data_IF_954290093946
#
_entry.id   IF_954290093946
#
_cell.length_a   1.000
_cell.length_b   1.000
_cell.length_c   1.000
_cell.angle_alpha   90.00
_cell.angle_beta   90.00
_cell.angle_gamma   90.00
#
_symmetry.space_group_name_H-M   'P 1'
#
loop_
_entity.id
_entity.type
_entity.pdbx_description
1 polymer ?
#
# COMPACT_ATOMS: atom_id res chain seq x y z
N UNK A 1 -14.59 -3.91 -15.17
CA UNK A 1 -13.91 -4.52 -14.48
C UNK A 1 -12.71 -3.91 -14.88
N UNK A 2 -12.63 -2.39 -14.68
CA UNK A 2 -11.64 -1.46 -14.38
C UNK A 2 -9.94 -1.97 -13.41
N UNK A 3 -9.81 -2.67 -14.32
CA UNK A 3 -8.11 -3.54 -13.62
C UNK A 3 -7.35 -2.76 -12.78
N UNK A 4 -6.82 -3.27 -11.49
CA UNK A 4 -6.01 -2.52 -11.08
C UNK A 4 -4.83 -2.03 -11.50
N UNK A 5 -4.35 -0.67 -11.87
CA UNK A 5 -3.25 -0.05 -12.40
C UNK A 5 -2.11 -0.83 -11.43
N UNK A 6 -1.23 -1.91 -12.55
CA UNK A 6 -0.25 -2.40 -12.09
C UNK A 6 0.70 -1.47 -11.76
N UNK A 7 1.05 -0.75 -10.91
CA UNK A 7 2.44 -0.11 -10.12
C UNK A 7 3.04 -0.77 -8.98
N UNK A 8 4.23 -1.43 -9.71
CA UNK A 8 5.33 -1.94 -8.93
C UNK A 8 6.24 -1.42 -8.03
N UNK A 9 6.29 -1.35 -6.76
CA UNK A 9 7.03 -0.70 -5.76
C UNK A 9 8.58 -1.07 -6.31
N UNK A 10 9.02 -0.11 -5.59
CA UNK A 10 10.55 -0.17 -6.01
C UNK A 10 11.05 0.44 -4.24
N UNK A 11 12.04 -0.26 -3.43
CA UNK A 11 12.29 -0.01 -2.26
C UNK A 11 14.02 -0.05 -1.88
N UNK A 12 14.22 0.62 -1.33
CA UNK A 12 16.17 0.56 -1.33
C UNK A 12 16.34 0.27 0.00
N UNK A 13 16.28 -0.78 0.77
CA UNK A 13 16.93 -0.84 2.08
C UNK A 13 17.92 -1.75 1.99
N UNK A 14 18.42 -1.56 2.98
CA UNK A 14 20.24 -2.06 3.85
C UNK A 14 21.29 -2.02 2.49
N UNK A 15 21.21 -0.98 1.60
CA UNK A 15 22.06 -1.49 0.75
C UNK A 15 21.58 -2.18 -0.61
N UNK A 16 20.10 -2.54 -0.46
CA UNK A 16 19.79 -3.60 -2.04
C UNK A 16 18.62 -2.12 -2.40
N UNK A 17 18.41 -2.49 -3.72
CA UNK A 17 17.11 -2.23 -4.51
C UNK A 17 15.81 -3.47 -4.34
N UNK A 18 14.95 -3.24 -4.41
CA UNK A 18 13.69 -4.21 -4.50
C UNK A 18 12.79 -3.93 -5.36
N UNK A 19 12.35 -4.64 -6.09
CA UNK A 19 11.24 -4.43 -6.96
C UNK A 19 10.29 -5.45 -6.86
N UNK A 20 9.10 -4.98 -7.09
CA UNK A 20 8.00 -5.97 -6.76
C UNK A 20 7.35 -6.46 -8.70
N UNK A 21 7.27 -7.77 -8.80
CA UNK A 21 6.94 -8.04 -10.44
C UNK A 21 6.30 -9.11 -10.46
N UNK A 22 5.70 -9.37 -11.40
CA UNK A 22 4.74 -10.43 -12.20
C UNK A 22 5.07 -12.00 -11.16
N UNK A 23 6.33 -12.09 -10.89
CA UNK A 23 6.12 -13.34 -10.64
C UNK A 23 7.15 -13.40 -9.01
N UNK A 24 7.23 -12.70 -7.96
CA UNK A 24 7.44 -12.06 -6.85
C UNK A 24 8.29 -10.77 -6.45
N UNK A 25 8.98 -10.78 -5.34
CA UNK A 25 9.81 -9.75 -5.19
C UNK A 25 11.55 -10.02 -5.60
N UNK A 26 12.07 -9.46 -6.24
CA UNK A 26 13.43 -9.23 -6.59
C UNK A 26 14.14 -8.69 -5.91
N UNK A 27 15.61 -8.57 -5.66
CA UNK A 27 16.55 -7.45 -5.42
C UNK A 27 18.00 -7.42 -5.97
N UNK A 28 18.37 -6.30 -5.72
CA UNK A 28 20.24 -6.75 -6.04
C UNK A 28 20.86 -5.32 -5.12
N UNK A 29 22.15 -5.81 -5.08
CA UNK A 29 22.77 -4.69 -4.71
C UNK A 29 22.48 -3.15 -5.46
N UNK A 30 22.27 -2.27 -4.31
CA UNK A 30 22.05 -1.03 -4.69
C UNK A 30 23.55 -0.62 -5.94
N UNK A 31 24.88 -0.70 -4.98
CA UNK A 31 25.86 -0.14 -5.96
C UNK A 31 25.87 -1.11 -7.26
N UNK A 32 25.23 -1.94 -7.53
CA UNK A 32 25.77 -3.09 -8.76
C UNK A 32 25.15 -2.33 -10.11
N UNK A 33 25.93 -1.68 -11.02
CA UNK A 33 25.58 -1.32 -12.15
C UNK A 33 24.71 -2.98 -13.48
N UNK A 34 25.39 -4.17 -13.04
CA UNK A 34 25.18 -5.28 -13.90
C UNK A 34 23.61 -5.11 -13.49
N UNK A 35 23.33 -5.81 -14.76
CA UNK A 35 21.50 -5.90 -14.89
C UNK A 35 21.39 -7.62 -14.57
N UNK A 36 22.40 -8.47 -14.44
CA UNK A 36 22.16 -9.65 -14.18
C UNK A 36 22.47 -10.48 -12.40
N UNK A 37 22.67 -9.04 -11.73
CA UNK A 37 22.91 -9.46 -10.66
C UNK A 37 20.97 -9.17 -9.47
N UNK A 38 20.44 -9.27 -10.54
CA UNK A 38 19.28 -9.29 -9.88
C UNK A 38 18.39 -10.59 -9.33
N UNK A 39 18.38 -10.95 -8.15
CA UNK A 39 18.10 -12.47 -7.69
C UNK A 39 16.24 -12.75 -6.87
N UNK A 40 16.02 -13.54 -7.18
CA UNK A 40 14.65 -13.49 -6.36
C UNK A 40 14.73 -14.06 -5.06
N UNK A 41 14.21 -13.09 -4.58
CA UNK A 41 13.89 -12.95 -2.73
C UNK A 41 12.79 -13.54 -2.60
N UNK A 42 11.55 -12.93 -2.73
CA UNK A 42 10.08 -13.16 -2.24
C UNK A 42 9.12 -13.63 -2.84
N UNK A 43 8.01 -14.46 -2.16
CA UNK A 43 6.80 -14.58 -2.88
C UNK A 43 6.98 -15.04 -4.31
N UNK A 44 7.92 -16.24 -4.55
CA UNK A 44 8.29 -16.70 -5.47
C UNK A 44 7.16 -17.34 -6.36
N UNK A 45 6.63 -16.52 -7.56
CA UNK A 45 5.15 -17.16 -8.07
C UNK A 45 4.16 -16.41 -8.19
N UNK A 46 3.98 -15.03 -6.88
CA UNK A 46 2.97 -14.17 -6.81
C UNK A 46 3.05 -13.02 -7.39
N UNK A 47 2.28 -12.48 -8.18
CA UNK A 47 2.18 -11.58 -8.89
C UNK A 47 2.26 -10.05 -7.82
N UNK A 48 2.70 -9.46 -7.57
CA UNK A 48 3.33 -8.36 -6.58
C UNK A 48 3.25 -7.52 -6.97
N UNK A 49 2.41 -6.07 -6.28
CA UNK A 49 2.20 -5.08 -6.64
C UNK A 49 3.21 -4.00 -5.98
N UNK A 50 2.60 -4.38 -4.24
CA UNK A 50 3.33 -3.31 -3.52
C UNK A 50 3.87 -4.09 -2.24
N UNK A 51 4.65 -3.69 -1.89
CA UNK A 51 5.11 -4.43 -0.63
C UNK A 51 5.71 -3.26 0.33
N UNK A 52 5.72 -3.95 1.54
CA UNK A 52 6.55 -3.15 3.08
C UNK A 52 7.46 -4.25 3.88
N UNK A 53 8.58 -4.10 3.91
CA UNK A 53 9.12 -4.55 4.84
C UNK A 53 9.71 -4.38 5.97
N UNK A 54 10.04 -5.37 7.13
CA UNK A 54 10.22 -5.33 8.35
C UNK A 54 11.16 -6.49 8.65
N UNK A 55 12.62 -6.38 8.67
CA UNK A 55 13.57 -7.96 8.59
C UNK A 55 12.97 -8.75 7.98
N UNK A 56 12.53 -9.73 8.28
CA UNK A 56 12.08 -11.18 7.76
C UNK A 56 10.27 -10.70 7.39
N UNK A 57 9.73 -10.36 8.09
CA UNK A 57 8.22 -10.09 8.05
C UNK A 57 8.25 -9.10 6.76
N UNK A 58 7.33 -9.47 5.86
CA UNK A 58 6.72 -8.75 4.51
C UNK A 58 5.29 -8.77 4.30
N UNK A 59 4.73 -7.64 3.87
CA UNK A 59 3.29 -7.44 3.70
C UNK A 59 3.22 -7.37 2.03
N UNK A 60 2.88 -7.94 1.35
CA UNK A 60 2.17 -8.01 -0.21
C UNK A 60 0.96 -7.22 -0.67
N UNK A 61 0.72 -6.73 -1.37
CA UNK A 61 -0.54 -6.61 -2.49
C UNK A 61 -0.22 -7.19 -3.52
N UNK A 62 -0.85 -8.21 -3.69
CA UNK A 62 -0.70 -8.98 -5.12
C UNK A 62 -1.64 -8.43 -6.29
N UNK A 63 -1.56 -8.88 -7.70
CA UNK A 63 -2.89 -8.92 -8.26
C UNK A 63 -3.70 -9.77 -8.34
N UNK A 64 -3.70 -10.91 -7.19
CA UNK A 64 -4.37 -12.12 -7.05
C UNK A 64 -6.19 -11.29 -6.81
N UNK A 65 -7.02 -11.96 -7.16
CA UNK A 65 -8.38 -11.56 -6.45
C UNK A 65 -9.26 -12.30 -5.44
N UNK A 66 -8.78 -13.14 -4.97
CA UNK A 66 -8.80 -14.04 -3.77
C UNK A 66 -8.30 -13.81 -2.30
N UNK A 67 -8.02 -14.40 -1.92
CA UNK A 67 -7.22 -14.48 -0.22
C UNK A 67 -6.03 -14.34 -0.59
N UNK A 68 -5.51 -14.60 -1.44
CA UNK A 68 -3.86 -13.78 -1.59
C UNK A 68 -4.00 -12.37 -2.16
N UNK A 69 -5.12 -11.57 -2.31
CA UNK A 69 -5.05 -10.28 -2.54
C UNK A 69 -4.13 -9.46 -1.47
N UNK A 70 -3.64 -9.58 -0.19
CA UNK A 70 -3.18 -9.44 0.23
C UNK A 70 -2.12 -10.32 1.38
N UNK A 71 -1.21 -10.56 1.52
CA UNK A 71 -0.34 -11.24 2.06
C UNK A 71 0.55 -10.50 2.87
N UNK A 72 1.09 -11.54 4.48
CA UNK A 72 2.20 -11.43 5.33
C UNK A 72 3.07 -12.79 5.00
N UNK A 73 3.93 -12.27 5.32
CA UNK A 73 5.03 -13.55 5.04
C UNK A 73 6.05 -13.21 6.87
N UNK A 74 6.39 -14.10 7.12
CA UNK A 74 7.46 -14.01 8.48
C UNK A 74 8.96 -14.33 8.63
N UNK A 75 9.17 -15.11 7.20
CA UNK A 75 10.04 -15.86 7.03
C UNK A 75 11.01 -15.54 5.64
N UNK A 76 10.58 -14.22 5.06
CA UNK A 76 11.35 -13.80 4.13
C UNK A 76 10.89 -13.57 2.93
N UNK A 77 9.45 -14.02 2.99
CA UNK A 77 8.72 -14.61 1.89
C UNK A 77 9.14 -15.71 1.41
N UNK A 78 9.59 -16.39 2.11
CA UNK A 78 9.20 -18.19 1.55
C UNK A 78 7.31 -18.29 1.77
N UNK A 79 7.01 -18.34 2.37
CA UNK A 79 5.74 -18.45 2.88
C UNK A 79 5.12 -17.27 2.92
N UNK A 80 3.79 -17.59 2.89
CA UNK A 80 2.39 -16.61 3.28
C UNK A 80 1.56 -16.39 3.38
N UNK A 81 0.48 -15.69 4.50
CA UNK A 81 -0.62 -16.37 4.73
C UNK A 81 -1.37 -15.07 4.28
N UNK A 82 -2.78 -15.05 3.90
CA UNK A 82 -4.06 -14.29 3.84
C UNK A 82 -3.64 -13.42 4.99
N UNK A 83 -4.04 -12.32 5.05
CA UNK A 83 -4.58 -11.13 6.00
C UNK A 83 -5.72 -10.63 5.44
N UNK A 84 -6.33 -11.32 6.80
CA UNK A 84 -8.16 -10.72 6.28
C UNK A 84 -8.76 -10.54 8.36
N UNK A 85 -8.09 -9.53 8.42
CA UNK A 85 -8.54 -8.84 9.84
C UNK A 85 -9.90 -9.11 10.01
N UNK A 86 -10.77 -8.94 10.96
CA UNK A 86 -12.09 -9.43 11.06
C UNK A 86 -12.50 -8.24 10.88
N UNK A 87 -12.04 -6.92 11.28
CA UNK A 87 -12.42 -5.12 10.62
C UNK A 87 -12.47 -5.63 8.85
N UNK A 88 -12.43 -6.34 8.45
CA UNK A 88 -12.48 -6.19 6.73
C UNK A 88 -13.30 -7.03 6.53
N UNK A 89 -14.41 -7.70 7.57
CA UNK A 89 -15.57 -8.69 7.05
C UNK A 89 -16.46 -8.01 7.21
N UNK A 90 -16.82 -7.58 6.17
CA UNK A 90 -18.81 -6.64 5.86
C UNK A 90 -19.87 -7.96 6.12
N UNK A 91 -20.09 -7.72 7.22
CA UNK A 91 -21.09 -8.72 7.48
C UNK A 91 -22.37 -8.35 5.92
N UNK A 92 -22.63 -9.53 5.46
CA UNK A 92 -24.11 -10.34 5.23
C UNK A 92 -23.92 -10.06 3.40
N UNK A 93 -22.69 -9.89 2.88
CA UNK A 93 -21.97 -10.34 0.95
C UNK A 93 -20.46 -10.69 1.24
N UNK A 94 -20.54 -11.04 0.58
CA UNK A 94 -18.89 -11.84 0.30
C UNK A 94 -17.96 -10.68 -0.31
N UNK A 95 -18.29 -9.57 0.03
CA UNK A 95 -17.64 -7.98 -0.61
C UNK A 95 -16.17 -8.49 -0.74
N UNK A 96 -15.70 -8.80 -1.44
CA UNK A 96 -14.08 -9.15 -1.56
C UNK A 96 -13.46 -7.81 -1.50
N UNK A 97 -12.51 -7.97 0.19
CA UNK A 97 -11.53 -6.37 0.01
C UNK A 97 -10.73 -6.68 -0.74
N UNK A 98 -10.31 -5.42 -1.05
CA UNK A 98 -9.47 -5.53 -2.49
C UNK A 98 -8.51 -4.24 -1.66
N UNK A 99 -7.37 -4.13 -1.35
CA UNK A 99 -6.18 -3.34 -0.92
C UNK A 99 -5.57 -3.44 -2.62
N UNK A 100 -5.09 -1.68 -2.32
CA UNK A 100 -5.07 -0.55 -3.81
C UNK A 100 -3.51 -0.28 -3.12
N UNK A 101 -3.21 0.05 -1.80
CA UNK A 101 -1.96 1.00 -1.49
C UNK A 101 -1.42 0.14 -0.25
N UNK A 102 -0.44 0.20 -0.08
CA UNK A 102 0.09 -0.12 1.55
C UNK A 102 1.60 1.20 1.45
N UNK A 103 1.83 1.98 2.58
CA UNK A 103 2.82 2.56 2.73
C UNK A 103 2.93 2.07 4.57
N UNK A 104 4.24 2.47 4.62
CA UNK A 104 5.30 2.22 5.62
C UNK A 104 5.71 3.68 6.64
N UNK A 105 5.10 3.90 7.72
CA UNK A 105 6.12 5.20 8.43
C UNK A 105 7.45 4.75 8.49
N UNK A 106 8.09 5.94 7.97
CA UNK A 106 9.31 6.16 7.73
C UNK A 106 10.28 6.23 9.51
N UNK A 107 9.80 6.73 10.48
CA UNK A 107 9.90 6.68 11.75
C UNK A 107 9.36 5.24 12.34
N UNK A 108 8.57 4.89 12.41
CA UNK A 108 7.96 3.45 12.85
C UNK A 108 7.59 2.28 11.58
N UNK A 109 8.64 1.39 11.65
CA UNK A 109 8.44 0.73 10.85
C UNK A 109 6.75 -0.25 11.22
N UNK A 110 6.77 -0.38 12.44
CA UNK A 110 5.28 -1.30 12.45
C UNK A 110 3.80 -0.31 12.03
N UNK A 111 4.02 1.05 12.13
CA UNK A 111 2.96 1.52 12.01
C UNK A 111 2.81 1.55 10.04
N UNK A 112 1.64 1.18 9.93
CA UNK A 112 0.99 1.21 8.41
C UNK A 112 -0.32 1.41 8.03
N UNK A 113 -0.32 1.83 6.73
CA UNK A 113 -1.53 2.62 6.25
C UNK A 113 -1.77 1.50 5.12
N UNK A 114 -2.96 1.26 4.77
CA UNK A 114 -3.38 0.85 3.75
C UNK A 114 -4.96 0.76 3.45
N UNK A 115 -5.01 1.04 2.00
CA UNK A 115 -5.81 1.78 0.91
C UNK A 115 -6.65 0.28 0.48
N UNK A 116 -7.94 0.04 1.74
CA UNK A 116 -8.76 -1.08 1.04
C UNK A 116 -10.06 -0.58 0.64
N UNK A 117 -10.25 -1.48 -0.56
CA UNK A 117 -11.73 -0.99 -0.65
C UNK A 117 -13.05 -1.91 -0.55
N UNK A 118 -13.93 -2.09 -0.20
CA UNK A 118 -15.25 -0.34 -0.09
C UNK A 118 -14.47 -0.07 1.41
N UNK A 119 -13.86 -0.56 2.24
CA UNK A 119 -13.84 0.05 3.72
C UNK A 119 -12.72 1.53 3.81
N UNK A 120 -12.31 2.04 3.32
CA UNK A 120 -11.07 3.71 2.82
C UNK A 120 -9.81 3.03 3.44
N UNK A 121 -9.62 3.72 3.87
CA UNK A 121 -8.18 3.76 5.06
C UNK A 121 -8.04 3.14 6.33
N UNK A 122 -6.90 2.57 6.57
CA UNK A 122 -6.92 1.80 7.26
C UNK A 122 -5.58 1.70 8.49
N UNK A 123 -5.58 1.49 9.04
CA UNK A 123 -3.93 1.66 10.00
C UNK A 123 -3.71 0.64 10.94
N UNK A 124 -2.16 0.00 10.64
CA UNK A 124 -2.55 -1.07 11.63
C UNK A 124 -0.76 -0.29 12.33
N UNK A 125 -0.64 -0.27 13.52
CA UNK A 125 0.61 -0.59 14.87
C UNK A 125 1.48 -1.23 15.07
N UNK A 126 1.30 -2.24 14.41
CA UNK A 126 1.63 -3.68 14.89
C UNK A 126 2.34 -4.50 13.42
N UNK A 127 3.11 -3.89 12.50
CA UNK A 127 2.82 -4.84 11.39
C UNK A 127 2.13 -5.05 10.66
N UNK A 128 0.71 -5.01 10.69
CA UNK A 128 -0.48 -5.38 9.82
C UNK A 128 -1.04 -7.08 10.67
N UNK A 129 -0.49 -7.49 12.18
CA UNK A 129 -1.60 -7.74 13.49
C UNK A 129 -2.80 -7.56 13.48
N UNK A 130 -3.26 -6.59 13.32
CA UNK A 130 -4.60 -5.69 13.56
C UNK A 130 -4.33 -4.30 12.99
N UNK A 131 -5.80 -4.43 12.54
CA UNK A 131 -5.96 -2.88 11.77
C UNK A 131 -7.32 -1.72 11.94
N UNK A 132 -7.23 -0.93 12.08
CA UNK A 132 -8.39 -0.14 12.29
C UNK A 132 -8.49 1.19 11.18
N UNK A 133 -9.66 1.17 11.27
CA UNK A 133 -10.51 1.65 9.53
C UNK A 133 -10.27 3.33 10.63
N UNK A 134 -9.59 4.45 9.89
CA UNK A 134 -9.46 5.80 10.47
C UNK A 134 -9.85 6.78 9.28
N UNK A 135 -10.50 5.89 7.92
CA UNK A 135 -11.05 7.26 7.53
C UNK A 135 -12.62 5.99 6.14
N UNK A 136 -13.29 6.06 6.26
CA UNK A 136 -14.36 5.89 5.50
C UNK A 136 -14.98 6.59 4.12
N UNK A 137 -14.60 6.24 3.14
CA UNK A 137 -14.50 6.91 1.58
C UNK A 137 -15.58 6.25 0.75
N UNK A 138 -17.24 6.91 1.29
CA UNK A 138 -18.64 6.25 0.59
C UNK A 138 -18.99 6.76 -0.62
N UNK A 139 -18.98 5.52 -1.65
CA UNK A 139 -19.49 5.28 -2.47
C UNK A 139 -19.22 6.06 -3.97
N UNK A 140 -18.21 5.47 -4.36
CA UNK A 140 -17.72 5.35 -6.05
C UNK A 140 -16.42 6.19 -6.03
N UNK A 141 -15.98 6.10 -4.66
CA UNK A 141 -14.45 6.82 -5.03
C UNK A 141 -13.70 5.45 -5.21
N UNK A 142 -12.70 5.97 -6.73
CA UNK A 142 -11.25 4.98 -6.66
C UNK A 142 -10.52 5.98 -5.97
N UNK A 143 -10.00 5.55 -5.69
CA UNK A 143 -8.72 5.69 -4.04
C UNK A 143 -7.39 5.05 -4.90
N UNK A 144 -6.21 5.55 -5.23
CA UNK A 144 -5.22 5.48 -5.92
C UNK A 144 -3.94 5.14 -4.81
N UNK A 145 -3.61 6.20 -3.83
CA UNK A 145 -2.38 6.40 -2.86
C UNK A 145 -3.31 6.60 -1.34
N UNK A 146 -2.32 6.15 -0.80
CA UNK A 146 -2.46 6.70 0.68
C UNK A 146 -1.05 6.60 1.40
N UNK A 147 -0.41 7.60 2.03
CA UNK A 147 1.03 7.51 2.31
C UNK A 147 1.58 8.74 3.77
N UNK A 148 2.25 8.28 4.30
CA UNK A 148 2.46 9.07 5.20
C UNK A 148 3.28 10.56 4.63
N UNK A 149 3.43 11.54 5.71
CA UNK A 149 4.50 12.31 5.22
C UNK A 149 5.68 12.23 5.73
N UNK A 150 6.66 11.71 5.00
CA UNK A 150 8.12 11.09 5.66
C UNK A 150 8.53 11.92 7.03
N UNK A 151 8.65 12.88 7.15
CA UNK A 151 8.95 13.80 8.39
C UNK A 151 8.18 14.13 9.50
N UNK A 152 6.87 14.14 8.96
CA UNK A 152 6.02 14.41 10.27
C UNK A 152 4.51 13.66 9.86
N UNK A 153 4.74 12.45 10.27
CA UNK A 153 3.91 10.93 10.15
C UNK A 153 2.73 10.86 11.08
N UNK A 154 2.57 12.02 11.40
CA UNK A 154 1.29 12.47 12.08
C UNK A 154 0.47 12.72 10.46
N UNK A 155 0.99 13.45 9.57
CA UNK A 155 0.43 13.79 8.48
C UNK A 155 0.15 12.84 7.45
N UNK A 156 -1.01 12.14 7.20
CA UNK A 156 -1.52 11.60 5.92
C UNK A 156 -1.90 12.26 4.99
N UNK A 157 -1.82 11.64 4.01
CA UNK A 157 -2.38 11.90 2.45
C UNK A 157 -2.88 10.66 2.04
N UNK A 158 -4.26 11.06 0.80
CA UNK A 158 -5.18 9.75 0.10
C UNK A 158 -5.02 10.98 -1.18
N UNK A 159 -5.05 9.86 -2.22
CA UNK A 159 -5.38 10.32 -3.59
C UNK A 159 -6.44 9.58 -3.86
N UNK A 160 -7.46 9.82 -4.91
CA UNK A 160 -8.60 9.11 -5.45
C UNK A 160 -9.25 10.12 -6.68
N UNK A 161 -9.90 9.23 -6.89
CA UNK A 161 -11.20 9.87 -8.08
C UNK A 161 -12.48 9.76 -7.98
N UNK A 162 -13.78 10.89 -7.91
CA UNK A 162 -14.58 10.45 -7.70
C UNK A 162 -15.31 9.83 -9.39
N UNK A 163 -17.06 9.44 -8.71
CA UNK A 163 -17.34 8.77 -10.11
C UNK A 163 -17.93 9.94 -10.88
N UNK A 164 -17.45 11.19 -11.23
CA UNK A 164 -17.46 12.15 -12.00
C UNK A 164 -16.72 12.64 -12.20
N UNK A 165 -15.26 11.67 -12.62
CA UNK A 165 -14.09 12.37 -12.65
C UNK A 165 -13.64 13.51 -12.08
N UNK A 166 -13.57 14.12 -11.14
CA UNK A 166 -13.13 14.94 -10.12
C UNK A 166 -11.50 14.10 -9.12
N UNK A 167 -10.48 14.14 -9.43
CA UNK A 167 -9.44 13.53 -8.79
C UNK A 167 -9.31 14.32 -7.04
N UNK A 168 -9.13 14.21 -6.24
CA UNK A 168 -8.71 14.92 -5.01
C UNK A 168 -7.43 14.07 -4.53
N UNK A 169 -7.46 14.85 -3.58
CA UNK A 169 -6.08 15.24 -2.37
C UNK A 169 -6.48 15.29 -1.18
N UNK A 170 -7.08 14.19 -0.43
CA UNK A 170 -7.24 14.42 0.85
C UNK A 170 -6.03 14.31 2.02
N UNK A 171 -6.28 15.05 3.19
CA UNK A 171 -4.73 15.21 4.23
C UNK A 171 -5.32 15.43 5.33
N UNK A 172 -4.81 14.94 6.56
CA UNK A 172 -4.89 14.39 7.89
C UNK A 172 -4.12 14.88 8.05
N UNK A 173 -4.08 15.76 9.34
CA UNK A 173 -2.79 16.45 10.00
C UNK A 173 -2.31 15.99 11.55
N UNK A 174 -3.55 14.95 11.95
CA UNK A 174 -4.01 14.53 12.99
C UNK A 174 -3.99 12.92 13.43
N UNK A 175 -3.33 12.90 12.49
CA UNK A 175 -3.22 10.73 12.55
C UNK A 175 -4.46 10.28 12.08
N UNK A 176 -4.97 10.69 11.42
CA UNK A 176 -6.37 10.36 10.30
C UNK A 176 -7.31 10.85 11.11
N UNK A 177 -7.56 11.37 12.30
CA UNK A 177 -8.77 11.52 12.66
C UNK A 177 -9.99 12.41 12.18
N UNK A 178 -8.87 13.80 11.45
CA UNK A 178 -9.92 14.39 10.49
C UNK A 178 -9.04 15.07 9.20
N UNK A 179 -10.14 14.98 8.21
CA UNK A 179 -10.01 14.79 7.02
C UNK A 179 -10.31 16.35 6.22
N UNK A 180 -9.26 16.77 5.58
CA UNK A 180 -9.80 17.74 4.57
C UNK A 180 -9.19 17.46 3.32
N UNK A 181 -9.44 17.78 2.15
CA UNK A 181 -9.55 18.46 1.22
C UNK A 181 -8.85 19.77 0.26
N UNK A 182 -7.30 19.07 0.18
CA UNK A 182 -6.62 20.14 -0.59
C UNK A 182 -6.80 20.27 -1.53
N UNK A 183 -7.09 19.48 -2.71
CA UNK A 183 -7.20 20.21 -3.83
C UNK A 183 -7.99 18.99 -4.27
N UNK A 184 -9.10 19.23 -5.77
CA UNK A 184 -9.98 18.81 -5.78
C UNK A 184 -10.70 19.46 -7.15
N UNK A 185 -9.82 18.73 -8.27
CA UNK A 185 -9.31 19.17 -9.86
C UNK A 185 -10.59 18.20 -10.84
N UNK A 186 -10.95 18.82 -11.97
CA UNK A 186 -11.16 17.96 -12.85
C UNK A 186 -10.91 17.15 -14.15
N UNK A 187 -11.42 16.14 -14.81
CA UNK A 187 -9.87 16.05 -15.60
C UNK A 187 -8.50 15.38 -15.79
N UNK A 188 -8.58 15.25 -13.82
CA UNK A 188 -7.11 15.05 -14.13
C UNK A 188 -7.09 14.14 -13.13
N UNK A 189 -6.22 12.76 -13.07
CA UNK A 189 -6.52 11.73 -12.48
C UNK A 189 -4.90 11.91 -11.56
N UNK A 190 -4.79 12.11 -10.06
CA UNK A 190 -3.85 12.19 -9.42
C UNK A 190 -3.94 10.54 -8.65
N UNK A 191 -2.92 9.86 -9.30
CA UNK A 191 -2.13 9.15 -8.76
C UNK A 191 -1.35 8.20 -7.52
N UNK A 192 -0.67 9.67 -7.40
CA UNK A 192 0.33 9.56 -6.60
C UNK A 192 1.37 10.73 -5.94
N UNK A 193 1.57 10.51 -4.76
CA UNK A 193 2.16 11.64 -4.14
C UNK A 193 3.72 11.54 -3.71
N UNK A 194 4.91 12.12 -4.21
CA UNK A 194 5.86 12.27 -3.84
C UNK A 194 6.30 13.18 -2.77
N UNK A 195 7.38 12.88 -2.20
CA UNK A 195 7.77 13.90 -0.86
C UNK A 195 9.10 14.23 -1.06
N UNK A 196 9.41 15.31 -1.64
CA UNK A 196 10.93 15.88 -0.81
C UNK A 196 11.72 15.29 0.19
N UNK A 197 12.77 14.53 0.69
CA UNK A 197 13.15 13.99 1.48
C UNK A 197 13.49 14.75 2.14
N UNK A 198 13.69 16.14 1.68
CA UNK A 198 15.01 17.29 2.28
C UNK A 198 14.29 18.11 3.00
N UNK A 199 13.05 18.56 2.53
CA UNK A 199 11.60 19.93 2.78
C UNK A 199 10.74 19.30 3.81
#
# INVERSE_FOLDING_TARGET
TYGRPYRPSVQVVDGYIYIATWSGIYRKPAKSLNNMDWEKFAFSGLPVIQFVMKGDSIIAITACTDEKAFVLSTDGGKTCKAITPPEFLIEENELKVIPYSISQNSQNANSLLALVEPIGVVKSVNFGKSWKTISTFYGGYQNWFVGFHPQDTTNIYNTGETMIFESFINASCNDGKDWIILENERNNCIHHIAFDPTN
#
